data_IF_035813618259
#
_entry.id   IF_035813618259
#
_cell.length_a   1.000
_cell.length_b   1.000
_cell.length_c   1.000
_cell.angle_alpha   90.00
_cell.angle_beta   90.00
_cell.angle_gamma   90.00
#
_symmetry.space_group_name_H-M   'P 1'
#
loop_
_entity.id
_entity.type
_entity.pdbx_description
1 polymer ?
#
# COMPACT_ATOMS: atom_id res chain seq x y z
N UNK A 1 -24.66 -25.60 -5.33
CA UNK A 1 -23.24 -25.79 -6.15
C UNK A 1 -22.97 -24.68 -6.68
N UNK A 2 -21.98 -23.89 -7.15
CA UNK A 2 -22.11 -22.65 -7.50
C UNK A 2 -22.10 -22.60 -9.18
N UNK A 3 -22.61 -21.58 -9.24
CA UNK A 3 -23.05 -21.52 -11.02
C UNK A 3 -22.31 -19.88 -11.26
N UNK A 4 -21.29 -20.01 -12.36
CA UNK A 4 -21.08 -19.34 -13.36
C UNK A 4 -21.50 -19.62 -14.85
N UNK A 5 -21.59 -17.88 -15.72
CA UNK A 5 -22.39 -18.56 -16.69
C UNK A 5 -23.87 -19.39 -16.65
N UNK A 6 -24.62 -19.44 -15.45
CA UNK A 6 -25.61 -20.82 -15.80
C UNK A 6 -24.94 -22.06 -15.80
N UNK A 7 -23.63 -22.36 -15.76
CA UNK A 7 -23.34 -23.90 -15.34
C UNK A 7 -22.90 -24.55 -14.18
N UNK A 8 -23.07 -25.10 -13.76
CA UNK A 8 -22.90 -25.92 -12.30
C UNK A 8 -21.22 -26.30 -12.20
N UNK A 9 -20.25 -25.73 -11.27
CA UNK A 9 -18.63 -25.77 -11.04
C UNK A 9 -18.58 -26.42 -9.87
N UNK A 10 -17.75 -27.59 -9.89
CA UNK A 10 -17.40 -28.40 -8.90
C UNK A 10 -18.24 -28.95 -7.81
N UNK A 11 -17.64 -29.12 -6.96
CA UNK A 11 -18.21 -29.44 -5.79
C UNK A 11 -19.24 -28.28 -4.66
N UNK A 12 -20.18 -28.37 -4.36
CA UNK A 12 -21.18 -27.66 -3.13
C UNK A 12 -19.69 -26.88 -2.01
N UNK A 13 -19.84 -25.54 -2.00
CA UNK A 13 -19.60 -25.27 -0.83
C UNK A 13 -20.02 -24.86 0.61
N UNK A 14 -19.87 -24.84 1.65
CA UNK A 14 -20.49 -24.73 2.82
C UNK A 14 -20.96 -23.55 2.80
N UNK A 15 -20.18 -22.24 2.39
CA UNK A 15 -20.42 -20.81 2.78
C UNK A 15 -19.57 -20.15 1.75
N UNK A 16 -19.83 -19.12 1.90
CA UNK A 16 -19.09 -17.67 0.31
C UNK A 16 -18.55 -16.53 1.76
N UNK A 17 -17.74 -16.46 1.45
CA UNK A 17 -17.44 -15.33 2.45
C UNK A 17 -18.02 -13.72 2.02
N UNK A 18 -19.32 -13.62 2.28
CA UNK A 18 -19.85 -12.50 1.21
C UNK A 18 -19.33 -11.41 1.56
N UNK A 19 -18.29 -10.72 1.96
CA UNK A 19 -17.30 -9.91 2.13
C UNK A 19 -16.42 -9.22 1.05
N UNK A 20 -15.87 -10.39 -0.12
CA UNK A 20 -14.69 -10.12 -1.06
C UNK A 20 -14.83 -10.84 -2.30
N UNK A 21 -15.80 -10.88 -2.64
CA UNK A 21 -15.97 -11.08 -4.33
C UNK A 21 -14.90 -10.10 -5.09
N UNK A 22 -13.64 -10.39 -5.75
CA UNK A 22 -13.19 -9.23 -6.62
C UNK A 22 -12.91 -9.38 -7.65
N UNK A 23 -13.67 -8.34 -8.52
CA UNK A 23 -13.16 -8.62 -10.47
C UNK A 23 -11.63 -8.05 -10.43
N UNK A 24 -11.10 -8.85 -11.38
CA UNK A 24 -9.76 -8.01 -12.18
C UNK A 24 -10.29 -6.61 -12.27
N UNK A 25 -9.31 -5.82 -12.40
CA UNK A 25 -9.54 -4.75 -13.57
C UNK A 25 -10.26 -4.31 -14.29
N UNK A 26 -10.03 -5.12 -15.62
CA UNK A 26 -11.13 -5.17 -17.00
C UNK A 26 -11.64 -5.93 -16.38
N UNK A 27 -12.48 -6.73 -15.05
CA UNK A 27 -13.61 -7.33 -15.47
C UNK A 27 -13.74 -8.89 -15.68
N UNK A 28 -12.38 -9.56 -16.55
CA UNK A 28 -12.57 -10.38 -17.15
C UNK A 28 -12.21 -12.01 -15.78
N UNK A 29 -11.87 -11.43 -14.35
CA UNK A 29 -11.33 -12.39 -13.52
C UNK A 29 -12.74 -12.33 -12.68
N UNK A 30 -12.35 -13.25 -11.57
CA UNK A 30 -13.66 -13.57 -10.20
C UNK A 30 -12.59 -14.17 -9.20
N UNK A 31 -12.35 -13.23 -8.22
CA UNK A 31 -11.57 -13.98 -6.92
C UNK A 31 -13.12 -14.10 -5.57
N UNK A 32 -12.86 -15.38 -5.02
CA UNK A 32 -14.07 -15.31 -4.07
C UNK A 32 -13.64 -15.74 -3.13
N UNK A 33 -13.42 -16.05 -1.64
CA UNK A 33 -13.53 -17.10 -0.67
C UNK A 33 -14.65 -17.93 -0.31
N UNK A 34 -14.21 -19.05 -0.16
CA UNK A 34 -15.16 -20.25 -0.06
C UNK A 34 -14.84 -20.95 1.23
N UNK A 35 -16.07 -21.18 1.68
CA UNK A 35 -15.82 -22.73 3.13
C UNK A 35 -15.80 -24.09 2.60
N UNK A 36 -14.74 -24.97 2.63
CA UNK A 36 -15.30 -26.41 2.36
C UNK A 36 -14.95 -27.04 4.17
N UNK A 37 -15.91 -27.42 5.01
CA UNK A 37 -15.73 -28.09 5.97
C UNK A 37 -15.46 -26.92 6.87
N UNK A 38 -13.80 -27.07 7.93
CA UNK A 38 -13.55 -26.37 8.28
C UNK A 38 -12.45 -25.83 8.49
N UNK A 39 -12.40 -25.70 7.09
CA UNK A 39 -11.09 -25.01 6.05
C UNK A 39 -11.82 -23.53 5.10
N UNK A 40 -11.36 -22.62 4.68
CA UNK A 40 -10.91 -21.59 4.17
C UNK A 40 -10.38 -22.05 2.57
N UNK A 41 -11.21 -21.67 1.36
CA UNK A 41 -10.61 -22.10 -0.11
C UNK A 41 -10.92 -20.13 -0.83
N UNK A 42 -9.77 -20.04 -1.82
CA UNK A 42 -9.91 -19.11 -2.82
C UNK A 42 -10.07 -19.53 -3.83
N UNK A 43 -11.05 -19.47 -4.46
CA UNK A 43 -11.39 -19.22 -5.99
C UNK A 43 -11.35 -18.50 -6.92
N UNK A 44 -9.87 -18.51 -7.68
CA UNK A 44 -9.93 -17.15 -8.96
C UNK A 44 -10.30 -18.02 -10.42
N UNK A 45 -11.39 -17.76 -10.92
CA UNK A 45 -11.54 -17.70 -12.02
C UNK A 45 -12.12 -19.75 -12.43
N UNK A 46 -12.75 -19.77 -11.14
CA UNK A 46 -13.39 -21.02 -11.13
C UNK A 46 -12.15 -22.22 -10.80
N UNK A 47 -11.25 -21.76 -10.30
CA UNK A 47 -10.06 -22.64 -9.88
C UNK A 47 -10.05 -22.64 -8.50
N UNK A 48 -10.27 -23.75 -7.55
CA UNK A 48 -10.21 -23.29 -6.13
C UNK A 48 -8.26 -23.82 -6.12
N UNK A 49 -7.99 -22.71 -5.27
CA UNK A 49 -6.48 -23.02 -4.77
C UNK A 49 -6.51 -24.00 -3.79
N UNK A 50 -5.10 -24.45 -2.70
CA UNK A 50 -4.89 -25.07 -1.99
C UNK A 50 -5.73 -24.41 -0.37
N UNK A 51 -5.81 -25.62 0.42
CA UNK A 51 -7.20 -24.92 1.84
C UNK A 51 -6.01 -24.12 2.95
N UNK A 52 -7.23 -23.63 3.36
CA UNK A 52 -6.04 -22.28 4.10
C UNK A 52 -7.16 -22.80 5.68
N UNK A 53 -6.59 -22.41 6.95
CA UNK A 53 -7.23 -22.58 8.00
C UNK A 53 -7.97 -21.13 7.96
N UNK A 54 -7.82 -20.20 7.69
CA UNK A 54 -9.06 -18.47 7.45
C UNK A 54 -8.04 -17.96 6.59
N UNK A 55 -9.16 -16.84 5.83
CA UNK A 55 -8.30 -15.91 4.48
C UNK A 55 -9.06 -14.25 5.33
N UNK A 56 -7.65 -14.06 5.15
CA UNK A 56 -7.97 -12.05 5.40
C UNK A 56 -9.07 -11.59 4.58
N UNK A 57 -9.58 -10.65 5.87
CA UNK A 57 -10.57 -9.50 5.05
C UNK A 57 -10.31 -8.73 4.32
N UNK A 58 -10.69 -8.50 3.27
CA UNK A 58 -10.22 -7.20 2.69
C UNK A 58 -8.69 -7.36 1.87
N UNK A 59 -8.35 -8.20 1.86
CA UNK A 59 -6.98 -8.42 1.17
C UNK A 59 -7.06 -8.71 -0.42
N UNK A 60 -7.90 -9.03 -1.20
CA UNK A 60 -7.94 -9.71 -2.49
C UNK A 60 -7.63 -8.33 -3.31
N UNK A 61 -6.43 -8.72 -4.23
CA UNK A 61 -5.79 -7.90 -5.56
C UNK A 61 -5.45 -8.31 -6.20
N UNK A 62 -5.40 -8.31 -7.62
CA UNK A 62 -5.43 -8.34 -8.51
C UNK A 62 -4.24 -7.13 -8.78
N UNK A 63 -3.23 -7.61 -9.66
CA UNK A 63 -2.50 -6.45 -10.05
C UNK A 63 -3.24 -5.91 -11.75
N UNK A 64 -2.79 -5.27 -12.14
CA UNK A 64 -3.16 -3.42 -13.20
C UNK A 64 -3.33 -4.41 -14.64
N UNK A 65 -2.30 -5.21 -15.08
CA UNK A 65 -2.51 -6.34 -15.92
C UNK A 65 -3.14 -7.45 -16.09
N UNK A 66 -3.84 -8.07 -14.54
CA UNK A 66 -4.56 -8.82 -14.47
C UNK A 66 -3.71 -10.61 -14.38
N UNK A 67 -2.68 -10.42 -14.65
CA UNK A 67 -1.59 -11.84 -14.45
C UNK A 67 -1.68 -12.30 -13.41
N UNK A 68 -1.76 -11.20 -12.36
CA UNK A 68 -1.11 -11.82 -10.39
C UNK A 68 -2.73 -11.61 -9.80
N UNK A 69 -2.41 -12.62 -8.87
CA UNK A 69 -3.38 -12.28 -7.78
C UNK A 69 -2.69 -12.38 -6.16
N UNK A 70 -3.15 -11.81 -5.31
CA UNK A 70 -2.45 -11.32 -4.07
C UNK A 70 -3.57 -11.31 -3.14
N UNK A 71 -3.56 -12.40 -2.04
CA UNK A 71 -4.53 -12.22 -0.93
C UNK A 71 -3.73 -13.02 0.43
N UNK A 72 -4.11 -12.19 1.31
CA UNK A 72 -3.66 -12.92 2.53
C UNK A 72 -4.11 -14.06 3.32
N UNK A 73 -3.85 -15.12 3.81
CA UNK A 73 -4.12 -16.57 4.44
C UNK A 73 -3.43 -16.93 5.47
N UNK A 74 -4.31 -17.81 6.48
CA UNK A 74 -3.33 -18.60 7.78
C UNK A 74 -3.21 -20.30 7.12
N UNK A 75 -2.43 -20.71 7.03
CA UNK A 75 -1.67 -21.90 6.72
C UNK A 75 -1.40 -22.45 8.93
N UNK A 76 -2.00 -23.57 9.11
CA UNK A 76 -1.56 -23.86 9.82
C UNK A 76 -1.10 -22.60 11.48
N UNK A 77 -2.19 -21.91 11.31
CA UNK A 77 -1.91 -21.02 12.44
C UNK A 77 -0.78 -19.89 12.01
N UNK A 78 -0.52 -19.68 11.14
CA UNK A 78 0.83 -18.48 10.88
C UNK A 78 0.17 -17.95 9.63
N UNK A 79 0.14 -16.50 9.44
CA UNK A 79 -0.51 -16.09 8.08
C UNK A 79 0.83 -15.56 7.02
N UNK A 80 -0.02 -15.92 6.08
CA UNK A 80 1.37 -15.72 4.97
C UNK A 80 0.33 -14.25 3.44
N UNK A 81 1.50 -13.82 3.08
CA UNK A 81 1.08 -12.86 2.05
C UNK A 81 1.24 -14.09 0.84
N UNK A 82 0.07 -14.26 0.22
CA UNK A 82 -0.14 -15.28 -1.03
C UNK A 82 -0.30 -14.51 -2.13
N UNK A 83 0.65 -15.45 -3.34
CA UNK A 83 1.08 -14.50 -4.43
C UNK A 83 1.21 -15.93 -5.57
N UNK A 84 -0.06 -15.51 -6.50
CA UNK A 84 -0.25 -17.08 -7.56
C UNK A 84 -0.42 -18.10 -6.64
N UNK A 85 -1.26 -18.23 -5.80
CA UNK A 85 -1.87 -19.35 -5.09
C UNK A 85 -0.66 -20.07 -3.97
N UNK A 86 0.10 -19.28 -3.91
CA UNK A 86 1.52 -19.48 -3.24
C UNK A 86 2.18 -18.60 -2.23
N UNK A 87 2.39 -19.70 -0.73
CA UNK A 87 2.86 -18.41 0.34
C UNK A 87 4.36 -17.78 0.01
N UNK A 88 4.06 -17.11 0.37
CA UNK A 88 5.21 -15.92 0.67
C UNK A 88 6.45 -16.69 1.78
N UNK A 89 7.71 -16.66 1.70
CA UNK A 89 8.79 -17.18 2.88
C UNK A 89 8.23 -15.96 3.92
N UNK A 90 7.78 -15.43 3.87
CA UNK A 90 7.69 -14.37 5.09
C UNK A 90 6.15 -14.95 6.30
N UNK A 91 6.15 -15.43 6.96
CA UNK A 91 5.29 -16.01 8.26
C UNK A 91 4.95 -14.84 9.17
N UNK A 92 3.59 -14.63 9.43
CA UNK A 92 3.67 -13.75 10.87
C UNK A 92 2.49 -14.55 12.09
N UNK A 93 2.81 -14.12 12.81
CA UNK A 93 1.96 -14.65 13.80
C UNK A 93 0.80 -13.66 14.07
N UNK A 94 -0.26 -14.26 14.88
CA UNK A 94 -1.23 -13.11 15.14
C UNK A 94 -0.72 -12.81 16.44
N UNK A 95 -0.73 -11.50 16.55
CA UNK A 95 -0.03 -10.28 17.57
C UNK A 95 -1.56 -10.41 18.55
N UNK A 96 -1.54 -11.34 19.54
CA UNK A 96 -2.63 -11.80 21.24
C UNK A 96 -2.61 -10.44 21.40
N UNK A 97 -3.77 -9.71 20.82
CA UNK A 97 -3.89 -7.85 21.04
C UNK A 97 -5.73 -8.22 20.07
N UNK A 98 -6.64 -9.35 21.16
CA UNK A 98 -8.18 -9.09 21.46
C UNK A 98 -8.73 -7.79 20.72
N UNK A 99 -9.96 -7.84 19.10
CA UNK A 99 -10.11 -6.49 18.87
C UNK A 99 -9.00 -5.96 18.03
N UNK A 100 -8.46 -6.45 17.28
CA UNK A 100 -7.65 -5.58 16.21
C UNK A 100 -8.67 -6.34 14.65
N UNK A 101 -9.66 -5.61 14.25
CA UNK A 101 -10.20 -5.43 13.01
C UNK A 101 -9.27 -5.33 11.98
N UNK A 102 -9.33 -5.95 10.80
CA UNK A 102 -8.68 -5.83 9.69
C UNK A 102 -8.53 -4.80 8.93
N UNK A 103 -9.25 -3.86 9.20
CA UNK A 103 -9.32 -2.09 9.38
C UNK A 103 -8.15 -1.49 9.92
N UNK A 104 -7.99 -1.92 11.08
CA UNK A 104 -6.65 -1.63 12.15
C UNK A 104 -5.59 -2.59 11.86
N UNK A 105 -5.54 -3.21 11.09
CA UNK A 105 -4.01 -4.15 11.12
C UNK A 105 -3.36 -3.31 10.29
N UNK A 106 -4.12 -2.16 9.39
CA UNK A 106 -3.06 -1.34 8.66
C UNK A 106 -2.44 -2.44 7.22
N UNK A 107 -3.37 -2.82 6.78
CA UNK A 107 -2.75 -3.47 5.17
C UNK A 107 -4.15 -2.71 4.64
N UNK A 108 -3.71 -1.27 3.81
CA UNK A 108 -3.60 -0.67 2.34
C UNK A 108 -3.07 -1.78 1.69
N UNK A 109 -3.37 -3.09 1.58
CA UNK A 109 -2.97 -4.26 0.47
C UNK A 109 -1.58 -4.29 0.62
N UNK A 110 -1.25 -5.56 -0.09
CA UNK A 110 -0.24 -5.49 -1.12
C UNK A 110 -0.55 -4.22 -2.38
N UNK A 111 0.96 -4.00 -2.99
CA UNK A 111 0.46 -2.81 -4.17
C UNK A 111 1.47 -3.84 -5.02
N UNK A 112 1.03 -3.61 -6.58
CA UNK A 112 1.89 -4.19 -7.65
C UNK A 112 2.28 -2.90 -8.10
N UNK A 113 3.35 -2.72 -9.00
CA UNK A 113 3.42 -1.72 -9.99
C UNK A 113 2.41 -1.31 -10.96
N UNK A 114 2.18 -0.09 -11.69
CA UNK A 114 1.26 0.02 -12.50
C UNK A 114 1.67 -1.16 -13.58
N UNK A 115 2.42 -1.68 -14.27
CA UNK A 115 2.69 -3.12 -15.12
C UNK A 115 2.77 -4.28 -14.80
N UNK A 116 2.41 -4.38 -13.40
CA UNK A 116 2.25 -5.69 -12.74
C UNK A 116 3.01 -6.47 -12.46
N UNK A 117 4.60 -5.98 -12.71
CA UNK A 117 5.28 -7.07 -12.79
C UNK A 117 6.01 -6.98 -11.45
N UNK A 118 6.14 -5.29 -10.35
CA UNK A 118 6.33 -5.31 -8.95
C UNK A 118 5.51 -5.82 -7.81
N UNK A 119 5.84 -6.09 -6.95
CA UNK A 119 5.03 -6.11 -5.65
C UNK A 119 5.49 -6.06 -4.63
N UNK A 120 4.59 -5.29 -3.32
CA UNK A 120 5.57 -4.77 -2.19
C UNK A 120 4.69 -5.02 -0.90
N UNK A 121 4.74 -5.13 0.01
CA UNK A 121 4.19 -5.35 0.96
C UNK A 121 4.53 -5.08 2.58
N UNK A 122 4.05 -4.77 3.55
CA UNK A 122 4.44 -4.50 4.90
C UNK A 122 4.31 -5.66 5.79
N UNK A 123 5.71 -6.06 6.44
CA UNK A 123 5.43 -7.76 7.15
C UNK A 123 5.82 -7.26 8.36
N UNK A 124 5.53 -8.11 9.79
CA UNK A 124 6.00 -7.62 10.87
C UNK A 124 7.51 -8.46 11.04
N UNK A 125 8.43 -7.75 11.44
CA UNK A 125 9.64 -8.09 11.22
C UNK A 125 10.29 -8.34 12.98
N UNK A 126 10.47 -9.93 13.53
CA UNK A 126 10.56 -9.43 14.73
C UNK A 126 8.95 -9.77 15.53
N UNK A 127 9.24 -8.94 16.89
CA UNK A 127 8.48 -9.11 17.79
C UNK A 127 7.52 -7.37 17.60
N UNK A 128 8.21 -6.56 17.30
CA UNK A 128 7.94 -5.23 17.39
C UNK A 128 8.09 -4.65 16.18
N UNK A 129 8.62 -5.17 15.25
CA UNK A 129 8.84 -4.22 14.31
C UNK A 129 8.27 -3.99 12.90
N UNK A 130 8.70 -3.70 12.11
CA UNK A 130 7.75 -3.13 10.46
C UNK A 130 8.92 -3.97 9.46
N UNK A 131 8.64 -4.52 8.69
CA UNK A 131 9.67 -4.25 7.25
C UNK A 131 8.97 -4.34 6.18
N UNK A 132 9.22 -3.85 5.54
CA UNK A 132 9.20 -3.97 3.62
C UNK A 132 9.43 -4.90 2.60
N UNK A 133 8.69 -5.72 1.93
CA UNK A 133 8.79 -6.82 1.44
C UNK A 133 8.63 -6.53 -0.03
N UNK A 134 9.36 -6.13 -0.96
CA UNK A 134 9.74 -5.69 -2.24
C UNK A 134 10.39 -6.77 -3.14
N UNK A 135 9.28 -7.59 -4.42
CA UNK A 135 9.80 -8.21 -5.23
C UNK A 135 10.48 -9.51 -4.18
N UNK A 136 9.89 -10.20 -3.30
CA UNK A 136 10.08 -11.19 -2.42
C UNK A 136 11.03 -10.98 -1.68
N UNK A 137 12.22 -9.78 -1.24
CA UNK A 137 12.79 -9.72 -0.74
C UNK A 137 12.62 -8.51 0.49
N UNK A 138 12.90 -9.10 1.54
CA UNK A 138 12.63 -8.32 3.00
C UNK A 138 13.81 -6.85 3.00
N UNK A 139 12.79 -5.65 3.26
CA UNK A 139 14.31 -4.60 3.67
C UNK A 139 14.66 -4.49 5.63
N UNK A 140 14.94 -3.46 5.61
CA UNK A 140 15.51 -3.40 6.99
C UNK A 140 14.59 -2.90 7.86
N UNK A 141 14.38 -3.38 9.36
CA UNK A 141 13.33 -2.83 9.88
C UNK A 141 12.99 -1.77 10.52
N UNK A 142 11.84 -1.29 10.50
CA UNK A 142 11.78 -0.39 10.82
C UNK A 142 10.77 -0.16 12.09
N UNK A 143 10.37 0.61 13.33
CA UNK A 143 9.88 1.07 14.35
C UNK A 143 8.15 0.80 14.13
N UNK A 144 7.92 1.68 12.97
CA UNK A 144 6.34 1.50 12.38
C UNK A 144 6.69 1.84 10.91
N UNK A 145 5.53 2.08 10.10
CA UNK A 145 5.33 2.09 8.93
C UNK A 145 3.47 3.41 8.89
N UNK A 146 3.73 4.01 8.15
CA UNK A 146 2.33 4.69 7.60
C UNK A 146 1.41 3.60 6.78
N UNK A 147 0.62 2.88 7.19
CA UNK A 147 -0.22 1.53 6.45
C UNK A 147 -0.69 2.01 4.95
N UNK A 148 -0.62 3.09 4.63
CA UNK A 148 -1.24 3.69 3.21
C UNK A 148 0.01 4.25 2.45
N UNK A 149 0.94 3.99 2.44
CA UNK A 149 2.23 5.00 2.29
C UNK A 149 2.95 4.31 0.70
N UNK A 150 2.93 2.92 0.89
CA UNK A 150 3.61 2.37 -0.02
C UNK A 150 3.03 2.46 -1.66
N UNK A 151 3.71 3.55 -2.40
CA UNK A 151 3.04 3.43 -3.77
C UNK A 151 4.26 2.79 -5.11
N UNK A 152 3.60 2.63 -6.04
CA UNK A 152 4.86 2.59 -7.12
C UNK A 152 5.19 3.59 -7.28
N UNK A 153 5.81 4.63 -8.33
CA UNK A 153 5.86 5.18 -9.46
C UNK A 153 5.29 4.82 -10.67
N UNK A 154 4.75 6.22 -11.59
CA UNK A 154 4.13 5.65 -12.51
C UNK A 154 4.46 4.48 -13.67
N UNK A 155 5.65 4.70 -14.04
CA UNK A 155 6.95 3.69 -14.68
C UNK A 155 7.05 2.39 -13.95
N UNK A 156 6.19 2.42 -12.97
CA UNK A 156 6.65 0.90 -12.19
C UNK A 156 8.38 0.91 -11.50
N UNK A 157 9.15 2.21 -11.47
CA UNK A 157 10.61 1.91 -11.45
C UNK A 157 10.90 1.78 -10.06
N UNK A 158 10.48 2.58 -9.19
CA UNK A 158 10.48 3.35 -7.79
C UNK A 158 9.25 3.19 -6.73
N UNK A 159 9.71 2.18 -5.77
CA UNK A 159 8.93 2.48 -4.26
C UNK A 159 8.68 3.43 -3.62
N UNK A 160 8.02 3.97 -3.00
CA UNK A 160 8.48 4.97 -2.15
C UNK A 160 7.44 4.60 -0.78
N UNK A 161 7.79 4.51 0.36
CA UNK A 161 7.20 4.64 1.64
C UNK A 161 7.52 5.43 2.89
N UNK A 162 6.37 5.27 3.83
CA UNK A 162 6.44 6.21 4.99
C UNK A 162 6.71 5.68 6.09
N UNK A 163 7.99 5.70 6.82
CA UNK A 163 8.88 4.95 8.33
C UNK A 163 8.98 5.73 9.29
N UNK A 164 8.52 5.08 10.64
CA UNK A 164 8.72 5.98 11.91
C UNK A 164 10.03 5.15 12.33
N UNK A 165 10.65 5.93 12.75
CA UNK A 165 11.80 5.03 13.64
C UNK A 165 11.87 5.28 15.20
N UNK A 166 12.88 5.06 15.90
CA UNK A 166 12.97 5.19 17.72
C UNK A 166 13.13 6.09 17.89
N UNK A 167 13.58 6.82 16.94
CA UNK A 167 13.84 8.43 17.63
C UNK A 167 12.06 9.43 17.77
N UNK A 168 11.41 9.05 17.48
CA UNK A 168 9.96 9.17 16.92
C UNK A 168 9.43 9.68 15.86
N UNK A 169 10.00 10.00 15.22
CA UNK A 169 10.08 11.04 13.64
C UNK A 169 10.13 9.88 12.48
N UNK A 170 9.12 10.83 11.45
CA UNK A 170 8.68 10.01 10.44
C UNK A 170 9.88 10.16 9.48
N UNK A 171 10.54 9.25 8.01
CA UNK A 171 10.89 9.26 7.10
C UNK A 171 10.47 8.52 6.07
N UNK A 172 10.79 9.65 4.80
CA UNK A 172 9.92 9.05 3.07
C UNK A 172 11.16 8.24 2.91
N UNK A 173 11.11 7.09 2.36
CA UNK A 173 11.81 6.01 1.71
C UNK A 173 11.37 6.21 0.17
N UNK A 174 12.60 6.43 -0.39
CA UNK A 174 12.30 5.88 -1.94
C UNK A 174 13.05 4.70 -2.40
N UNK A 175 13.09 3.80 -2.63
CA UNK A 175 13.79 3.05 -2.99
C UNK A 175 15.02 2.44 -1.89
N UNK A 176 14.00 1.87 -0.77
CA UNK A 176 14.68 2.17 0.65
C UNK A 176 15.90 2.84 0.84
N UNK A 177 15.74 4.20 0.48
CA UNK A 177 16.65 5.17 0.60
C UNK A 177 15.99 6.35 1.57
N UNK A 178 16.36 7.07 2.44
CA UNK A 178 15.49 8.25 2.64
C UNK A 178 15.83 9.18 1.85
N UNK A 179 14.49 9.77 1.48
CA UNK A 179 14.55 11.38 0.80
C UNK A 179 14.27 12.08 1.78
N UNK A 180 14.84 13.24 1.89
CA UNK A 180 15.33 13.73 2.93
C UNK A 180 15.60 13.78 4.02
N UNK A 181 14.65 14.48 4.88
CA UNK A 181 15.31 14.45 6.42
C UNK A 181 14.18 13.59 7.05
N UNK A 182 14.51 13.55 8.69
CA UNK A 182 13.17 13.52 9.34
C UNK A 182 12.26 14.31 9.67
N UNK A 183 11.13 13.78 10.58
CA UNK A 183 10.11 14.55 10.47
C UNK A 183 9.01 14.24 11.80
N UNK A 184 8.65 15.79 12.02
CA UNK A 184 7.38 15.38 13.05
C UNK A 184 6.24 14.52 12.80
N UNK A 185 5.83 14.75 11.16
CA UNK A 185 4.71 14.15 10.91
C UNK A 185 4.90 14.45 9.21
N UNK A 186 4.14 13.46 8.40
CA UNK A 186 3.94 13.66 7.08
C UNK A 186 2.93 13.73 6.74
N UNK A 187 1.86 14.53 6.18
CA UNK A 187 0.69 14.75 5.61
C UNK A 187 -0.26 13.80 5.31
N UNK A 188 -1.56 13.88 5.26
CA UNK A 188 -2.20 12.96 4.99
C UNK A 188 -2.22 11.98 3.27
N UNK A 189 -1.72 12.98 2.61
CA UNK A 189 -1.26 12.51 1.02
C UNK A 189 -0.06 11.64 1.23
N UNK A 190 0.68 11.24 2.05
CA UNK A 190 1.75 10.71 2.10
C UNK A 190 2.92 11.40 1.40
N UNK A 191 3.73 10.27 0.46
CA UNK A 191 4.27 10.40 -0.70
C UNK A 191 3.52 10.07 -1.91
N UNK A 192 3.88 10.96 -3.05
CA UNK A 192 3.27 10.79 -4.08
C UNK A 192 4.64 10.85 -5.32
N UNK A 193 4.43 10.68 -7.00
CA UNK A 193 4.91 10.57 -7.53
C UNK A 193 4.71 11.78 -8.60
N UNK A 194 5.84 12.49 -9.30
CA UNK A 194 5.38 13.05 -10.58
C UNK A 194 5.08 12.16 -11.68
N UNK A 195 4.61 12.54 -12.88
CA UNK A 195 4.24 11.71 -13.28
C UNK A 195 4.81 11.47 -14.28
N UNK A 196 5.92 11.88 -14.66
CA UNK A 196 6.90 11.09 -15.46
C UNK A 196 7.98 10.64 -14.46
N UNK A 197 7.66 10.06 -13.17
CA UNK A 197 8.25 9.47 -12.11
C UNK A 197 9.61 9.91 -11.89
N UNK A 198 10.08 10.70 -12.48
CA UNK A 198 10.90 11.74 -12.06
C UNK A 198 11.14 11.85 -10.47
N UNK A 199 10.35 12.48 -9.77
CA UNK A 199 10.27 12.76 -8.50
C UNK A 199 9.25 12.31 -7.48
N UNK A 200 9.42 12.86 -6.33
CA UNK A 200 9.26 12.22 -5.13
C UNK A 200 8.74 13.21 -4.00
N UNK A 201 7.64 13.62 -3.68
CA UNK A 201 6.74 14.73 -3.51
C UNK A 201 6.12 14.57 -1.97
N UNK A 202 6.39 14.89 -1.14
CA UNK A 202 5.22 14.76 -0.22
C UNK A 202 5.40 16.01 1.15
N UNK A 203 4.11 16.19 1.74
CA UNK A 203 4.35 17.22 2.66
C UNK A 203 4.67 16.88 4.11
N UNK A 204 5.64 17.36 4.74
CA UNK A 204 6.49 17.56 6.25
C UNK A 204 6.30 18.04 6.73
N UNK A 205 5.91 17.64 8.34
CA UNK A 205 6.24 18.99 9.42
C UNK A 205 7.18 18.96 10.15
N UNK A 206 8.02 20.43 10.85
CA UNK A 206 8.78 20.60 11.67
C UNK A 206 8.60 21.46 12.73
N UNK A 207 8.87 21.00 13.70
CA UNK A 207 8.36 21.98 14.96
C UNK A 207 7.26 23.10 14.61
N UNK A 208 5.97 22.47 14.45
CA UNK A 208 4.70 22.77 14.46
C UNK A 208 4.52 23.75 12.68
N UNK A 209 5.84 23.59 11.90
CA UNK A 209 5.32 24.13 10.54
C UNK A 209 5.24 23.28 9.83
N UNK A 210 4.83 23.60 8.49
CA UNK A 210 4.34 22.74 7.34
C UNK A 210 5.15 22.99 6.10
N UNK A 211 6.04 21.84 5.47
CA UNK A 211 7.01 22.13 4.55
C UNK A 211 6.34 21.34 3.17
N UNK A 212 6.84 21.53 1.72
CA UNK A 212 6.49 21.23 0.75
C UNK A 212 8.28 20.27 0.69
N UNK A 213 8.45 18.61 0.45
CA UNK A 213 9.56 17.96 0.12
C UNK A 213 9.67 18.04 -1.14
N UNK A 214 10.64 17.89 -2.12
CA UNK A 214 11.04 17.25 -3.39
C UNK A 214 12.12 16.62 -3.67
N UNK A 215 12.08 15.57 -3.69
CA UNK A 215 13.39 14.73 -3.48
C UNK A 215 14.43 14.78 -3.00
N UNK A 216 13.32 14.97 -1.24
CA UNK A 216 14.38 15.35 -0.04
C UNK A 216 14.86 16.60 0.08
N UNK A 217 14.66 17.65 -0.92
CA UNK A 217 14.36 19.45 -0.99
C UNK A 217 13.50 19.96 -0.29
N UNK A 218 13.80 20.67 0.88
CA UNK A 218 12.45 21.71 1.58
C UNK A 218 12.23 22.78 1.48
N UNK A 219 11.29 23.22 1.43
CA UNK A 219 10.76 24.42 1.20
C UNK A 219 10.84 24.92 2.01
N UNK A 220 10.54 26.87 2.06
CA UNK A 220 10.10 27.36 2.95
C UNK A 220 9.01 26.49 4.12
N UNK A 221 9.01 27.47 5.24
CA UNK A 221 8.05 26.90 6.40
C UNK A 221 6.68 27.48 6.13
N UNK A 222 5.63 27.00 6.62
CA UNK A 222 4.51 27.88 6.85
C UNK A 222 3.34 27.12 7.81
N UNK A 223 2.79 27.77 8.60
CA UNK A 223 2.35 27.85 9.61
C UNK A 223 0.63 26.37 8.96
N UNK A 224 0.33 26.76 7.93
CA UNK A 224 -0.48 25.48 7.17
C UNK A 224 -0.08 25.74 5.48
N UNK A 225 0.04 24.13 5.61
CA UNK A 225 -0.53 24.06 3.79
C UNK A 225 -1.15 22.99 3.18
N UNK A 226 -2.61 23.43 2.70
CA UNK A 226 -3.94 22.91 1.90
C UNK A 226 -3.23 21.86 0.89
N UNK A 227 -3.47 20.76 1.51
CA UNK A 227 -3.57 19.91 0.48
C UNK A 227 -4.92 19.11 0.09
N UNK A 228 -5.45 19.14 -0.92
CA UNK A 228 -6.46 18.47 -1.13
C UNK A 228 -6.40 16.72 -1.33
N UNK A 229 -7.46 15.90 -1.76
CA UNK A 229 -7.52 14.90 -2.52
C UNK A 229 -7.45 15.03 -4.15
N UNK A 230 -7.91 16.74 -4.29
CA UNK A 230 -8.20 17.03 -5.78
C UNK A 230 -7.95 18.73 -5.61
N UNK A 231 -6.68 19.06 -5.12
CA UNK A 231 -6.12 20.59 -5.20
C UNK A 231 -5.07 20.60 -3.97
N UNK A 232 -4.98 21.89 -4.01
CA UNK A 232 -3.90 22.35 -4.79
C UNK A 232 -2.48 21.99 -4.68
N UNK A 233 -1.92 21.17 -4.50
CA UNK A 233 -0.99 19.78 -4.45
C UNK A 233 -1.22 19.37 -6.07
N UNK A 234 -0.94 19.86 -7.15
CA UNK A 234 -0.85 19.34 -7.95
C UNK A 234 0.03 19.23 -9.14
N UNK A 235 0.61 17.93 -9.25
CA UNK A 235 2.20 17.81 -10.16
C UNK A 235 1.45 17.98 -11.63
N UNK A 236 1.72 18.92 -12.18
CA UNK A 236 0.82 18.51 -13.89
C UNK A 236 2.18 17.85 -14.77
N UNK A 237 1.87 17.42 -15.78
CA UNK A 237 2.77 16.83 -17.03
C UNK A 237 4.04 17.67 -17.32
N UNK A 238 3.18 18.82 -17.03
CA UNK A 238 4.99 19.56 -17.50
C UNK A 238 5.78 19.85 -16.49
N UNK A 239 5.96 18.69 -15.34
CA UNK A 239 6.79 18.79 -13.91
C UNK A 239 6.42 20.06 -13.19
N UNK A 240 5.13 20.93 -12.98
CA UNK A 240 5.13 22.38 -12.48
C UNK A 240 4.40 21.61 -11.34
N UNK A 241 4.94 21.67 -10.34
CA UNK A 241 4.83 21.52 -8.40
C UNK A 241 3.46 22.87 -8.63
N UNK A 242 2.35 22.94 -7.85
CA UNK A 242 1.53 24.10 -7.23
C UNK A 242 1.52 23.10 -5.80
N UNK A 243 1.22 24.57 -4.70
CA UNK A 243 1.08 24.34 -3.48
C UNK A 243 0.74 25.63 -2.57
N UNK A 244 -0.25 25.54 -2.12
CA UNK A 244 -0.73 26.87 -1.57
C UNK A 244 -0.65 26.72 0.22
N UNK A 245 0.31 27.67 0.29
CA UNK A 245 0.96 27.96 1.58
C UNK A 245 -0.04 28.88 2.56
N UNK A 246 -0.61 28.77 4.15
CA UNK A 246 -0.46 30.12 4.99
C UNK A 246 0.54 30.74 5.53
N UNK A 247 1.09 31.78 6.01
CA UNK A 247 2.07 32.31 6.91
C UNK A 247 1.35 33.58 7.55
N UNK A 248 1.04 33.42 8.90
CA UNK A 248 0.27 34.35 9.55
C UNK A 248 -0.72 34.85 8.56
N UNK A 249 -0.90 36.12 8.47
CA UNK A 249 -2.29 35.93 7.09
C UNK A 249 -2.27 36.22 5.98
N UNK A 250 -1.26 35.82 5.54
CA UNK A 250 -0.79 35.85 4.23
C UNK A 250 -1.05 34.41 3.81
N UNK A 251 -1.50 34.14 2.75
CA UNK A 251 -1.90 33.28 1.37
C UNK A 251 -0.52 32.90 0.58
N UNK A 252 -0.19 32.16 0.15
CA UNK A 252 0.99 32.41 -0.79
C UNK A 252 0.72 31.15 -1.97
N UNK A 253 0.43 31.12 -3.35
CA UNK A 253 0.27 30.16 -4.11
C UNK A 253 2.16 29.84 -4.83
N UNK A 254 2.54 28.86 -4.55
CA UNK A 254 4.06 28.58 -4.76
C UNK A 254 3.52 27.59 -6.29
N UNK A 255 4.60 27.84 -7.33
CA UNK A 255 4.73 27.16 -8.70
C UNK A 255 6.07 26.87 -8.69
N UNK A 256 6.32 25.66 -9.07
CA UNK A 256 7.68 25.14 -9.14
C UNK A 256 7.68 23.91 -9.85
N UNK A 257 9.25 24.52 -10.97
CA UNK A 257 9.50 23.46 -11.84
C UNK A 257 10.32 22.39 -11.46
N UNK A 258 9.96 21.05 -11.52
CA UNK A 258 10.83 20.38 -10.92
C UNK A 258 11.48 19.12 -12.24
N UNK A 259 12.95 19.82 -12.15
CA UNK A 259 13.55 19.50 -12.86
C UNK A 259 14.73 20.16 -14.01
N UNK A 260 13.89 21.66 -13.62
CA UNK A 260 14.76 22.63 -14.60
C UNK A 260 15.67 22.99 -13.54
N UNK A 261 17.01 22.78 -14.39
CA UNK A 261 18.63 23.25 -14.04
C UNK A 261 18.44 24.84 -14.80
#
# INVERSE_FOLDING_TARGET
MPIVDGKTVGQPFDDIDGIQPKFSPDGSQLAFGVRLGKQWGVVVDGTLGIPHTNIGHDTFRFSPDNQHFAYVANLEGNWFMMLDGKPDVYAYGRRTVENLSYTRLGIKGPVFSPDGKRFAYSVLQGIDKLGVVVDGQLGRPHWSLIEESLIFSPDGSKLAYVAGSADGKWRVLVERKVSGHSYDGIGMGGVLFSSDSGHALFIAQRNHKWMAVIDGRESELFDHLLVGKNGPLHLSTSNELRYIGRQGNKIYLLETKVGAV
#
